data_IF_278898972122
#
_entry.id   IF_278898972122
#
_cell.length_a   1.000
_cell.length_b   1.000
_cell.length_c   1.000
_cell.angle_alpha   90.00
_cell.angle_beta   90.00
_cell.angle_gamma   90.00
#
_symmetry.space_group_name_H-M   'P 1'
#
loop_
_entity.id
_entity.type
_entity.pdbx_description
1 polymer ?
#
# COMPACT_ATOMS: atom_id res chain seq x y z
N UNK A 1 -25.66 -17.51 -47.35
CA UNK A 1 -26.23 -16.74 -45.52
C UNK A 1 -24.80 -16.36 -44.38
N UNK A 2 -24.73 -15.54 -44.39
CA UNK A 2 -23.48 -14.81 -43.72
C UNK A 2 -24.23 -14.66 -42.64
N UNK A 3 -24.09 -15.43 -41.41
CA UNK A 3 -24.30 -15.04 -40.41
C UNK A 3 -23.85 -13.53 -39.45
N UNK A 4 -24.37 -12.47 -39.53
CA UNK A 4 -23.70 -11.52 -38.24
C UNK A 4 -24.01 -11.94 -36.99
N UNK A 5 -22.72 -12.32 -36.50
CA UNK A 5 -22.90 -12.24 -34.83
C UNK A 5 -22.49 -10.92 -34.53
N UNK A 6 -23.31 -10.21 -34.13
CA UNK A 6 -23.37 -9.31 -33.36
C UNK A 6 -22.94 -9.10 -31.69
N UNK A 7 -21.58 -8.71 -31.40
CA UNK A 7 -21.04 -8.54 -29.88
C UNK A 7 -21.50 -7.24 -29.72
N UNK A 8 -22.19 -7.42 -28.51
CA UNK A 8 -22.90 -6.79 -27.43
C UNK A 8 -21.57 -5.80 -26.71
N UNK A 9 -20.87 -5.40 -27.06
CA UNK A 9 -20.12 -4.95 -25.90
C UNK A 9 -21.23 -3.89 -25.03
N UNK A 10 -21.29 -4.49 -24.01
CA UNK A 10 -21.85 -3.98 -22.71
C UNK A 10 -20.57 -2.63 -22.19
N UNK A 11 -20.83 -1.57 -23.06
CA UNK A 11 -19.95 -0.39 -22.12
C UNK A 11 -20.67 -0.37 -20.42
N UNK A 12 -19.72 -0.60 -19.55
CA UNK A 12 -19.90 -0.39 -18.30
C UNK A 12 -19.31 0.67 -17.99
N UNK A 13 -20.69 1.29 -17.91
CA UNK A 13 -20.01 2.80 -17.12
C UNK A 13 -19.67 2.94 -15.68
N UNK A 14 -18.51 2.57 -15.58
CA UNK A 14 -18.10 2.81 -13.86
C UNK A 14 -18.79 3.75 -12.96
N UNK A 15 -19.54 3.18 -11.98
CA UNK A 15 -20.57 4.00 -11.03
C UNK A 15 -19.20 4.47 -10.20
N UNK A 16 -19.19 5.81 -10.62
CA UNK A 16 -18.22 7.14 -9.89
C UNK A 16 -18.98 7.49 -8.69
N UNK A 17 -18.84 6.85 -7.58
CA UNK A 17 -19.83 7.19 -6.54
C UNK A 17 -18.57 8.49 -5.72
N UNK A 18 -18.94 10.05 -5.59
CA UNK A 18 -18.24 11.10 -4.93
C UNK A 18 -17.85 10.78 -3.62
N UNK A 19 -16.50 10.70 -2.87
CA UNK A 19 -16.06 10.72 -1.54
C UNK A 19 -15.89 12.14 -0.99
N UNK A 20 -16.65 12.99 -1.02
CA UNK A 20 -16.42 14.20 -0.91
C UNK A 20 -15.63 14.18 0.82
N UNK A 21 -16.41 13.77 1.67
CA UNK A 21 -16.15 13.60 3.25
C UNK A 21 -15.03 13.22 3.62
N UNK A 22 -14.47 11.96 2.70
CA UNK A 22 -13.38 11.70 2.56
C UNK A 22 -12.08 11.93 2.42
N UNK A 23 -12.92 12.80 0.95
CA UNK A 23 -11.22 13.88 -0.06
C UNK A 23 -11.44 14.79 1.01
N UNK A 24 -12.47 15.66 1.89
CA UNK A 24 -11.73 16.74 2.98
C UNK A 24 -11.14 16.28 4.20
N UNK A 25 -11.53 15.41 4.66
CA UNK A 25 -10.76 14.41 5.29
C UNK A 25 -9.39 14.59 5.26
N UNK A 26 -9.02 13.79 4.10
CA UNK A 26 -7.47 13.47 3.74
C UNK A 26 -7.25 14.87 3.34
N UNK A 27 -7.46 15.73 2.68
CA UNK A 27 -7.04 16.97 2.35
C UNK A 27 -6.51 18.05 3.83
N UNK A 28 -7.49 17.91 4.64
CA UNK A 28 -6.86 18.42 6.10
C UNK A 28 -6.08 17.80 6.80
N UNK A 29 -6.14 16.74 6.54
CA UNK A 29 -4.78 15.98 6.97
C UNK A 29 -3.98 16.11 6.40
N UNK A 30 -3.95 16.18 5.04
CA UNK A 30 -2.19 16.44 4.49
C UNK A 30 -2.09 17.80 4.56
N UNK A 31 -2.63 18.86 4.53
CA UNK A 31 -2.58 20.40 5.17
C UNK A 31 -1.81 20.03 5.77
N UNK A 32 -2.16 19.45 7.08
CA UNK A 32 -1.46 19.67 8.70
C UNK A 32 -0.18 19.07 8.85
N UNK A 33 -0.35 17.69 8.03
CA UNK A 33 1.13 17.13 8.01
C UNK A 33 1.96 18.06 7.22
N UNK A 34 2.06 18.61 6.12
CA UNK A 34 2.87 19.81 5.40
C UNK A 34 3.29 20.21 6.37
N UNK A 35 1.90 21.44 7.21
CA UNK A 35 1.97 22.66 8.22
C UNK A 35 3.33 22.11 9.61
N UNK A 36 3.13 20.79 9.91
CA UNK A 36 3.74 20.30 10.88
C UNK A 36 5.20 20.07 10.80
N UNK A 37 5.32 20.23 9.73
CA UNK A 37 7.11 19.46 8.72
C UNK A 37 8.20 20.72 9.24
N UNK A 38 9.13 20.86 9.41
CA UNK A 38 10.27 21.61 8.91
C UNK A 38 10.12 22.40 7.68
N UNK A 39 10.60 23.34 7.09
CA UNK A 39 10.66 23.78 5.82
C UNK A 39 11.73 22.83 4.96
N UNK A 40 12.56 21.98 5.26
CA UNK A 40 13.83 21.09 4.84
C UNK A 40 12.95 19.29 4.51
N UNK A 41 12.00 19.29 5.88
CA UNK A 41 11.09 17.87 5.78
C UNK A 41 10.48 18.41 4.69
N UNK A 42 9.65 19.47 5.16
CA UNK A 42 8.50 19.73 4.24
C UNK A 42 8.65 19.51 2.43
N UNK A 43 10.18 20.05 2.00
CA UNK A 43 10.72 19.70 0.77
C UNK A 43 10.89 18.56 0.14
N UNK A 44 11.45 17.51 1.32
CA UNK A 44 11.48 16.12 1.01
C UNK A 44 9.97 15.65 0.52
N UNK A 45 9.28 15.88 1.64
CA UNK A 45 7.61 15.64 0.97
C UNK A 45 6.90 16.19 0.23
N UNK A 46 6.65 17.02 -0.34
CA UNK A 46 6.45 17.68 -1.60
C UNK A 46 6.97 17.42 -2.52
N UNK A 47 6.78 16.64 -3.87
CA UNK A 47 6.74 16.27 -5.34
C UNK A 47 5.87 16.95 -6.13
N UNK A 48 6.05 17.55 -7.10
CA UNK A 48 5.18 17.74 -8.54
C UNK A 48 4.11 16.54 -8.79
N UNK A 49 2.71 17.11 -8.85
CA UNK A 49 1.88 15.88 -9.18
C UNK A 49 2.12 14.77 -10.85
N UNK A 50 2.95 15.83 -11.35
CA UNK A 50 3.23 15.60 -13.14
C UNK A 50 4.32 14.72 -13.05
N UNK A 51 5.45 14.65 -12.07
CA UNK A 51 6.50 13.81 -12.13
C UNK A 51 6.36 12.41 -12.29
N UNK A 52 7.09 11.72 -12.78
CA UNK A 52 6.89 10.30 -12.44
C UNK A 52 7.45 9.20 -11.44
N UNK A 53 7.98 10.25 -10.47
CA UNK A 53 8.19 9.82 -9.54
C UNK A 53 6.84 9.14 -8.40
N UNK A 54 5.39 9.63 -9.35
CA UNK A 54 4.46 9.02 -8.48
C UNK A 54 3.81 7.66 -8.69
N UNK A 55 4.57 7.60 -9.94
CA UNK A 55 4.09 6.33 -10.41
C UNK A 55 5.26 4.58 -10.28
N UNK A 56 6.18 5.12 -9.49
CA UNK A 56 7.37 4.42 -9.02
C UNK A 56 6.78 3.96 -7.91
N UNK A 57 6.99 3.09 -7.60
CA UNK A 57 6.40 2.15 -6.07
C UNK A 57 7.16 1.00 -5.66
N UNK A 58 7.25 0.77 -4.66
CA UNK A 58 7.62 -0.72 -4.66
C UNK A 58 7.74 -1.30 -2.95
N UNK A 59 7.60 -2.41 -2.47
CA UNK A 59 7.13 -3.23 -0.97
C UNK A 59 8.41 -3.66 -0.39
N UNK A 60 9.86 -3.78 -1.14
CA UNK A 60 10.67 -4.32 -0.74
C UNK A 60 11.82 -3.28 0.06
N UNK A 61 12.77 -4.06 1.07
CA UNK A 61 13.67 -3.21 2.03
C UNK A 61 14.21 -1.80 1.33
N UNK A 62 14.27 -0.87 2.15
CA UNK A 62 14.94 0.36 1.90
C UNK A 62 15.95 0.31 1.16
N UNK A 63 16.64 -0.59 1.53
CA UNK A 63 18.11 -0.38 0.69
C UNK A 63 17.92 -0.91 -0.52
N UNK A 64 17.11 -2.05 -1.45
CA UNK A 64 16.39 -2.26 -1.85
C UNK A 64 15.82 -1.43 -3.30
N UNK A 65 15.10 -0.64 -2.72
CA UNK A 65 14.51 0.33 -3.84
C UNK A 65 14.85 2.15 -3.02
N UNK A 66 15.14 2.88 -3.92
CA UNK A 66 15.38 4.16 -3.38
C UNK A 66 14.08 5.13 -3.41
N UNK A 67 13.83 5.40 -1.99
CA UNK A 67 12.41 5.92 -1.94
C UNK A 67 12.46 7.81 -1.95
N UNK A 68 11.48 8.52 -2.73
CA UNK A 68 11.49 9.73 -2.17
C UNK A 68 10.45 9.96 -1.28
N UNK A 69 10.53 11.28 -0.40
CA UNK A 69 9.60 11.75 0.67
C UNK A 69 10.19 11.80 1.98
N UNK A 70 9.52 12.08 2.94
CA UNK A 70 10.46 12.31 4.54
C UNK A 70 10.41 10.84 4.93
N UNK A 71 11.09 10.55 5.78
CA UNK A 71 11.20 9.29 6.25
C UNK A 71 10.47 9.14 8.09
N UNK A 72 10.03 8.66 8.52
CA UNK A 72 9.18 8.62 10.28
C UNK A 72 10.70 8.83 10.98
N UNK A 73 11.97 8.59 10.68
CA UNK A 73 13.09 8.57 11.66
C UNK A 73 13.53 10.11 12.01
N UNK A 74 13.33 11.07 10.73
CA UNK A 74 13.52 12.02 10.13
C UNK A 74 12.24 13.14 10.96
N UNK A 75 11.70 12.50 11.67
CA UNK A 75 10.38 13.23 12.19
C UNK A 75 10.19 13.25 13.75
N UNK A 76 9.90 14.57 14.30
CA UNK A 76 9.86 14.77 15.68
C UNK A 76 8.46 13.60 16.08
N UNK A 77 7.88 13.69 17.42
CA UNK A 77 6.38 13.10 17.53
C UNK A 77 5.54 13.58 17.22
N UNK A 78 5.15 15.20 17.09
CA UNK A 78 4.29 15.99 16.42
C UNK A 78 3.74 15.61 14.85
N UNK A 79 5.28 15.27 14.53
CA UNK A 79 5.29 15.27 12.83
C UNK A 79 4.68 13.88 12.65
N UNK A 80 5.38 12.81 13.31
CA UNK A 80 4.74 11.21 13.20
C UNK A 80 3.52 11.44 13.49
N UNK A 81 3.04 12.14 14.72
CA UNK A 81 0.99 12.02 14.87
C UNK A 81 0.78 12.60 13.58
N UNK A 82 0.94 13.55 13.12
CA UNK A 82 0.24 14.49 12.05
C UNK A 82 0.36 13.72 10.41
N UNK A 83 1.45 12.40 10.38
CA UNK A 83 1.80 11.80 9.49
C UNK A 83 0.53 10.59 9.46
N UNK A 84 0.74 9.82 11.09
CA UNK A 84 -0.28 8.94 11.35
C UNK A 84 -1.59 8.81 11.02
N UNK A 85 -1.91 10.50 11.23
CA UNK A 85 -3.34 10.71 11.21
C UNK A 85 -3.95 10.99 9.71
N UNK A 86 -2.64 11.35 8.98
CA UNK A 86 -3.36 10.97 7.29
C UNK A 86 -3.40 9.77 7.07
N UNK A 87 -2.68 8.77 7.54
CA UNK A 87 -2.81 7.26 7.37
C UNK A 87 -4.04 6.79 7.34
N UNK A 88 -4.55 7.32 8.60
CA UNK A 88 -5.80 6.89 8.78
C UNK A 88 -7.02 7.53 8.35
N UNK A 89 -6.82 8.60 7.42
CA UNK A 89 -8.20 9.29 6.47
C UNK A 89 -7.94 8.14 5.14
N UNK A 90 -7.09 7.42 4.90
CA UNK A 90 -6.92 6.29 3.90
C UNK A 90 -7.52 4.68 4.10
N UNK A 91 -7.78 4.55 5.42
CA UNK A 91 -8.09 3.48 5.65
C UNK A 91 -9.09 3.09 6.88
N UNK A 92 -9.92 1.98 6.29
CA UNK A 92 -10.76 1.41 7.69
C UNK A 92 -10.04 1.70 8.84
N UNK A 93 -10.69 1.55 10.09
CA UNK A 93 -10.36 0.95 11.22
C UNK A 93 -9.02 -0.20 10.90
N UNK A 94 -9.72 -1.20 10.91
CA UNK A 94 -8.84 -2.43 10.41
C UNK A 94 -7.92 -2.68 9.66
N UNK A 95 -8.08 -1.39 8.28
CA UNK A 95 -7.08 -1.14 7.27
C UNK A 95 -5.70 -0.77 8.24
N UNK A 96 -6.02 0.62 8.75
CA UNK A 96 -4.88 1.18 9.91
C UNK A 96 -4.58 0.06 10.66
N UNK A 97 -5.18 0.05 11.53
CA UNK A 97 -4.59 -1.48 12.58
C UNK A 97 -3.80 -2.73 11.64
N UNK A 98 -4.05 -2.81 10.80
CA UNK A 98 -3.48 -3.82 10.23
C UNK A 98 -1.96 -2.84 9.51
N UNK A 99 -2.10 -2.14 8.58
CA UNK A 99 -1.05 -1.32 8.51
C UNK A 99 0.27 -0.81 9.57
N UNK A 100 -0.19 -0.31 10.34
CA UNK A 100 0.76 -0.53 11.67
C UNK A 100 0.97 -1.02 12.43
N UNK A 101 0.54 -2.48 12.07
CA UNK A 101 0.88 -3.59 13.11
C UNK A 101 2.06 -4.36 12.03
N UNK A 102 1.72 -4.41 10.56
CA UNK A 102 3.04 -4.42 9.57
C UNK A 102 4.07 -3.45 9.76
N UNK A 103 3.99 -2.20 10.28
CA UNK A 103 5.15 -1.37 10.37
C UNK A 103 5.77 -1.65 12.07
N UNK A 104 4.65 -2.29 12.95
CA UNK A 104 5.94 -2.79 14.00
C UNK A 104 6.55 -4.56 14.05
N UNK A 105 5.83 -5.06 12.88
CA UNK A 105 6.32 -5.90 12.60
C UNK A 105 7.86 -6.20 11.92
N UNK A 106 8.07 -4.91 11.34
CA UNK A 106 10.16 -5.05 11.46
C UNK A 106 10.57 -5.26 12.37
N UNK A 107 10.30 -4.55 13.94
CA UNK A 107 10.99 -5.30 14.96
C UNK A 107 10.99 -6.55 15.01
N UNK A 108 10.19 -7.01 14.73
CA UNK A 108 10.37 -8.28 15.22
C UNK A 108 10.91 -9.05 14.07
N UNK A 109 10.77 -9.01 13.04
CA UNK A 109 11.56 -9.16 11.78
C UNK A 109 13.09 -9.39 11.90
N UNK A 110 13.27 -7.80 12.59
CA UNK A 110 14.96 -7.30 12.54
C UNK A 110 15.66 -8.33 13.91
N UNK A 111 15.06 -8.68 15.07
CA UNK A 111 15.33 -9.49 15.69
C UNK A 111 15.33 -11.29 15.53
N UNK A 112 14.36 -11.45 15.03
CA UNK A 112 13.95 -13.15 14.05
C UNK A 112 15.60 -12.99 13.46
N UNK A 113 15.61 -12.28 12.32
CA UNK A 113 16.98 -12.19 11.29
C UNK A 113 18.66 -11.91 11.84
N UNK A 114 18.81 -11.27 13.10
CA UNK A 114 20.01 -11.06 13.75
C UNK A 114 19.96 -12.10 14.60
N UNK A 115 18.99 -12.96 15.14
CA UNK A 115 18.92 -13.98 16.16
C UNK A 115 19.12 -15.78 15.42
N UNK A 116 19.15 -15.62 13.63
CA UNK A 116 19.34 -16.57 12.79
C UNK A 116 20.68 -16.04 11.99
N UNK A 117 20.84 -14.94 12.21
CA UNK A 117 22.43 -14.64 11.27
C UNK A 117 21.83 -13.90 10.21
N UNK A 118 20.92 -13.75 9.56
CA UNK A 118 20.61 -13.69 8.67
C UNK A 118 19.82 -11.94 8.09
N UNK A 119 20.62 -11.07 9.18
CA UNK A 119 20.00 -9.23 9.33
C UNK A 119 21.08 -9.34 7.68
N UNK A 120 20.67 -8.53 6.68
CA UNK A 120 20.79 -8.42 5.37
C UNK A 120 20.46 -6.98 5.29
N UNK A 121 19.06 -6.73 5.77
CA UNK A 121 18.80 -4.94 5.71
C UNK A 121 18.34 -4.30 7.03
N UNK A 122 18.24 -3.39 6.23
CA UNK A 122 17.98 -2.53 7.75
C UNK A 122 16.19 -2.60 8.00
N UNK A 123 15.81 -2.96 9.06
CA UNK A 123 15.30 -3.04 9.61
C UNK A 123 14.77 -1.97 10.91
N UNK A 124 13.19 -1.35 10.84
CA UNK A 124 12.43 -0.43 11.97
C UNK A 124 11.17 -0.02 11.43
N UNK A 125 10.21 -0.05 12.43
CA UNK A 125 8.74 0.58 11.93
C UNK A 125 9.82 2.43 11.87
N UNK A 126 10.42 3.09 11.22
CA UNK A 126 10.56 4.25 11.26
C UNK A 126 11.31 4.21 10.03
N UNK A 127 11.18 3.26 9.39
CA UNK A 127 11.93 3.53 7.98
C UNK A 127 11.08 3.20 6.98
N UNK A 128 9.95 3.98 6.82
CA UNK A 128 8.73 4.73 6.27
C UNK A 128 8.96 5.77 5.60
N UNK A 129 8.38 6.00 4.78
CA UNK A 129 8.04 7.49 3.68
C UNK A 129 6.64 7.74 3.97
N UNK A 130 6.83 9.18 4.12
CA UNK A 130 5.41 10.07 3.30
C UNK A 130 6.04 10.73 2.64
N UNK A 131 4.93 11.26 1.54
CA UNK A 131 5.40 11.70 0.20
C UNK A 131 3.63 12.28 -0.47
N UNK A 132 3.96 13.62 -0.64
CA UNK A 132 2.85 14.51 -1.06
C UNK A 132 2.87 14.78 -2.86
N UNK A 133 1.83 14.41 -3.54
CA UNK A 133 1.91 14.99 -4.80
C UNK A 133 0.94 15.80 -5.22
N UNK A 134 1.39 17.35 -5.33
CA UNK A 134 1.13 18.43 -6.07
C UNK A 134 0.39 19.24 -4.56
N UNK A 135 -0.86 19.36 -4.57
CA UNK A 135 -1.15 20.55 -3.89
C UNK A 135 -2.60 19.93 -3.40
N UNK A 136 -2.87 19.43 -2.22
CA UNK A 136 -4.15 19.14 -1.28
C UNK A 136 -4.88 20.24 -1.20
N UNK A 137 -4.75 21.20 -1.16
CA UNK A 137 -5.82 22.66 -1.15
C UNK A 137 -6.33 23.06 -2.39
N UNK A 138 -5.61 22.76 -3.46
CA UNK A 138 -5.93 22.87 -4.82
C UNK A 138 -6.88 22.50 -5.57
N UNK A 139 -7.27 23.21 -6.64
CA UNK A 139 -7.97 22.27 -7.48
C UNK A 139 -7.70 21.00 -8.55
N UNK A 140 -6.42 21.39 -8.59
CA UNK A 140 -5.55 20.25 -9.53
C UNK A 140 -5.91 18.59 -8.71
N UNK A 141 -5.51 17.54 -9.65
CA UNK A 141 -5.28 16.89 -8.77
C UNK A 141 -4.22 16.58 -8.17
N UNK A 142 -4.13 15.72 -6.62
CA UNK A 142 -3.18 15.73 -5.89
C UNK A 142 -2.85 14.26 -5.50
N UNK A 143 -2.27 14.02 -4.91
CA UNK A 143 -2.18 12.42 -3.87
C UNK A 143 -1.37 12.44 -3.16
N UNK A 144 -1.06 11.46 -2.17
CA UNK A 144 -0.37 11.20 -1.56
C UNK A 144 0.19 9.36 -1.32
N UNK A 145 0.97 9.30 -0.31
CA UNK A 145 1.31 7.81 -0.82
C UNK A 145 2.35 7.47 0.81
N UNK A 146 2.49 6.83 1.83
CA UNK A 146 3.12 5.91 2.37
C UNK A 146 3.58 4.32 1.84
N UNK A 147 5.11 4.29 2.26
CA UNK A 147 5.58 3.59 1.40
C UNK A 147 6.81 3.15 2.00
N UNK A 148 7.43 1.66 2.47
CA UNK A 148 8.62 1.08 3.22
C UNK A 148 8.56 -0.48 2.85
N UNK A 149 8.86 -1.27 3.91
CA UNK A 149 8.88 -2.60 3.61
C UNK A 149 7.52 -3.17 3.89
N UNK A 150 6.54 -3.89 2.62
CA UNK A 150 6.15 -4.67 2.68
C UNK A 150 4.23 -3.46 3.24
N UNK A 151 4.48 -2.48 3.08
CA UNK A 151 3.22 -1.22 3.12
C UNK A 151 3.60 -0.40 2.16
N UNK A 152 2.83 -0.28 0.58
CA UNK A 152 2.83 0.68 -0.14
C UNK A 152 1.50 1.11 -0.59
N UNK A 153 1.73 2.22 0.03
CA UNK A 153 -0.27 2.67 0.00
C UNK A 153 -0.52 4.05 -0.69
N UNK A 154 -1.05 3.73 -1.98
CA UNK A 154 -0.82 5.57 -2.55
C UNK A 154 -2.51 5.80 -2.91
N UNK A 155 -2.77 7.06 -2.72
CA UNK A 155 -4.14 7.77 -2.66
C UNK A 155 -4.02 9.03 -3.87
N UNK A 156 -4.48 8.70 -5.22
CA UNK A 156 -4.70 9.62 -5.93
C UNK A 156 -6.12 10.30 -5.77
N UNK A 157 -6.40 11.70 -5.41
CA UNK A 157 -7.47 12.61 -5.65
C UNK A 157 -7.61 13.40 -6.92
N UNK A 158 -8.60 13.07 -7.49
CA UNK A 158 -9.24 14.13 -8.94
C UNK A 158 -10.80 14.37 -8.61
N UNK A 159 -10.58 15.80 -9.45
CA UNK A 159 -11.14 16.95 -9.27
C UNK A 159 -12.07 17.30 -7.40
N UNK A 160 -11.51 17.24 -6.53
CA UNK A 160 -12.00 17.08 -5.46
C UNK A 160 -13.01 15.95 -4.88
N UNK A 161 -13.30 14.92 -5.21
CA UNK A 161 -14.30 14.00 -5.43
C UNK A 161 -13.69 13.05 -5.30
N UNK A 162 -12.90 12.51 -6.56
CA UNK A 162 -13.04 10.83 -6.60
C UNK A 162 -11.36 10.50 -6.08
N UNK A 163 -10.87 9.55 -5.72
CA UNK A 163 -10.28 9.02 -4.88
C UNK A 163 -9.92 7.31 -5.58
N UNK A 164 -8.72 7.56 -6.48
CA UNK A 164 -8.16 6.25 -6.65
C UNK A 164 -7.06 5.65 -5.60
N UNK A 165 -7.22 4.53 -4.74
CA UNK A 165 -6.59 4.00 -3.88
C UNK A 165 -5.03 2.72 -4.32
N UNK A 166 -4.83 3.26 -5.44
CA UNK A 166 -4.13 2.15 -6.42
C UNK A 166 -2.63 3.28 -6.32
N UNK A 167 -1.63 2.12 -6.34
CA UNK A 167 -1.28 0.91 -5.78
C UNK A 167 -1.59 0.70 -4.22
N UNK A 168 -2.13 -0.19 -3.35
CA UNK A 168 -2.52 -0.72 -2.43
C UNK A 168 -2.07 -2.25 -1.65
N UNK A 169 -0.93 -1.69 -1.31
CA UNK A 169 0.09 -3.26 -0.80
C UNK A 169 0.22 -3.15 0.40
N UNK A 170 -0.35 -4.71 0.64
CA UNK A 170 0.10 -5.31 2.22
C UNK A 170 0.72 -6.62 2.33
N UNK A 171 1.93 -6.87 2.51
CA UNK A 171 2.43 -7.89 3.15
C UNK A 171 3.00 -8.56 4.92
N UNK A 172 3.54 -9.31 4.70
CA UNK A 172 4.37 -9.85 6.33
C UNK A 172 4.92 -10.81 5.92
N UNK A 173 6.21 -10.13 6.67
CA UNK A 173 7.61 -11.16 7.09
C UNK A 173 8.14 -11.06 8.36
N UNK A 174 7.37 -12.02 8.93
CA UNK A 174 7.53 -13.29 8.70
C UNK A 174 5.61 -13.47 8.60
N UNK A 175 5.22 -14.27 8.01
CA UNK A 175 3.50 -14.79 7.64
C UNK A 175 3.11 -15.09 8.85
N UNK A 176 4.18 -15.83 9.86
CA UNK A 176 3.44 -16.07 11.22
C UNK A 176 5.25 -16.21 11.61
N UNK A 177 5.08 -15.82 13.20
CA UNK A 177 6.15 -15.64 14.27
C UNK A 177 5.95 -17.05 14.69
N UNK A 178 7.55 -17.71 14.92
CA UNK A 178 7.50 -19.25 14.96
C UNK A 178 7.55 -19.52 16.12
N UNK A 179 8.45 -18.84 16.81
CA UNK A 179 8.87 -18.74 18.37
C UNK A 179 8.97 -17.38 19.28
N UNK A 180 9.59 -16.70 19.78
CA UNK A 180 9.39 -16.03 21.02
C UNK A 180 8.49 -15.61 21.71
N UNK A 181 8.07 -14.22 21.89
CA UNK A 181 7.44 -13.86 22.93
C UNK A 181 6.05 -13.64 22.03
N UNK A 182 6.32 -13.53 20.82
CA UNK A 182 5.29 -13.02 19.32
C UNK A 182 4.92 -14.44 19.05
N UNK A 183 5.05 -15.27 19.19
CA UNK A 183 4.85 -16.84 19.06
C UNK A 183 3.26 -17.01 17.93
N UNK A 184 3.05 -17.46 17.31
CA UNK A 184 1.69 -17.70 16.46
C UNK A 184 1.28 -16.14 16.00
N UNK A 185 1.67 -15.05 16.27
CA UNK A 185 1.42 -13.66 15.33
C UNK A 185 1.37 -14.21 13.83
N UNK A 186 0.10 -13.35 13.25
CA UNK A 186 -0.13 -13.76 12.23
C UNK A 186 -0.91 -12.51 11.59
N UNK A 187 -0.27 -11.46 11.25
CA UNK A 187 -1.06 -10.07 10.51
C UNK A 187 -2.15 -9.96 9.78
N UNK A 188 -1.62 -10.76 8.95
CA UNK A 188 -2.46 -11.00 7.20
C UNK A 188 -3.55 -12.67 7.54
N UNK A 189 -4.01 -13.23 8.73
CA UNK A 189 -4.20 -14.48 8.63
C UNK A 189 -5.92 -14.02 8.29
N UNK A 190 -6.55 -13.52 8.14
CA UNK A 190 -8.02 -13.23 7.67
C UNK A 190 -8.00 -13.21 6.06
N UNK A 191 -6.98 -13.18 5.39
CA UNK A 191 -6.60 -12.70 3.87
C UNK A 191 -6.44 -14.05 3.71
N UNK A 192 -5.15 -14.38 4.36
CA UNK A 192 -4.76 -15.96 4.12
C UNK A 192 -5.51 -17.33 4.57
N UNK A 193 -6.72 -17.22 5.04
CA UNK A 193 -7.61 -18.36 6.04
C UNK A 193 -8.54 -18.26 4.64
N UNK A 194 -9.08 -17.29 4.49
CA UNK A 194 -10.16 -16.64 3.57
C UNK A 194 -9.77 -17.64 1.99
N UNK A 195 -8.94 -17.24 1.50
CA UNK A 195 -7.84 -17.73 0.15
C UNK A 195 -7.98 -19.16 0.72
N UNK A 196 -7.47 -20.06 1.51
CA UNK A 196 -7.56 -21.28 1.79
C UNK A 196 -9.06 -21.80 1.75
N UNK A 197 -9.71 -20.77 2.49
CA UNK A 197 -11.29 -21.28 2.86
C UNK A 197 -11.93 -21.49 1.31
N UNK A 198 -11.62 -20.43 0.29
CA UNK A 198 -12.30 -20.63 -1.06
C UNK A 198 -11.56 -21.40 -1.63
N UNK A 199 -10.26 -21.81 -2.41
CA UNK A 199 -9.43 -22.80 -2.87
C UNK A 199 -10.15 -24.22 -1.91
N UNK A 200 -10.50 -24.34 -0.80
CA UNK A 200 -11.13 -25.78 -0.45
C UNK A 200 -12.63 -26.08 -0.66
N UNK A 201 -13.18 -25.03 -0.46
CA UNK A 201 -14.45 -25.01 -1.16
C UNK A 201 -14.77 -25.26 -2.75
N UNK A 202 -13.79 -25.22 -3.60
CA UNK A 202 -14.04 -25.44 -5.22
C UNK A 202 -14.29 -26.95 -5.60
N UNK A 203 -15.20 -27.12 -6.41
CA UNK A 203 -15.12 -28.61 -6.85
C UNK A 203 -13.80 -28.62 -7.75
N UNK A 204 -13.15 -30.05 -8.10
CA UNK A 204 -12.09 -30.14 -8.52
C UNK A 204 -11.97 -29.80 -10.30
N UNK A 205 -12.91 -29.18 -11.08
CA UNK A 205 -13.47 -28.77 -12.00
C UNK A 205 -12.95 -27.21 -11.94
N UNK A 206 -13.27 -26.15 -11.12
CA UNK A 206 -13.27 -25.19 -10.16
C UNK A 206 -11.72 -24.90 -9.60
N UNK A 207 -11.10 -25.45 -9.55
CA UNK A 207 -10.05 -25.86 -8.95
C UNK A 207 -8.91 -25.53 -9.98
N UNK A 208 -9.01 -26.48 -10.99
CA UNK A 208 -8.41 -26.77 -11.96
C UNK A 208 -8.35 -25.47 -12.81
N UNK A 209 -9.43 -24.72 -12.85
CA UNK A 209 -9.62 -23.43 -13.62
C UNK A 209 -9.40 -22.10 -12.52
N UNK A 210 -8.97 -22.32 -11.67
CA UNK A 210 -8.64 -20.99 -10.22
C UNK A 210 -7.09 -21.00 -10.03
N UNK A 211 -6.25 -22.52 -10.15
CA UNK A 211 -5.20 -22.69 -9.64
C UNK A 211 -4.47 -22.44 -11.69
N UNK A 212 -3.58 -21.14 -11.83
CA UNK A 212 -3.16 -20.85 -12.93
C UNK A 212 -1.91 -21.73 -12.92
N UNK A 213 -1.42 -21.85 -11.77
CA UNK A 213 0.32 -22.02 -11.78
C UNK A 213 0.07 -23.38 -10.59
N UNK A 214 0.76 -24.26 -10.26
CA UNK A 214 0.52 -25.75 -8.85
C UNK A 214 2.22 -24.57 -8.10
N UNK A 215 3.05 -24.25 -9.13
CA UNK A 215 4.19 -23.94 -7.87
C UNK A 215 3.95 -22.34 -7.46
N UNK A 216 4.17 -21.54 -6.73
CA UNK A 216 3.79 -19.89 -5.94
C UNK A 216 4.78 -19.87 -6.84
N UNK A 217 4.66 -18.58 -7.43
CA UNK A 217 5.44 -17.75 -8.39
C UNK A 217 6.35 -17.29 -6.97
N UNK A 218 7.83 -16.70 -7.50
CA UNK A 218 8.90 -16.20 -6.88
C UNK A 218 8.25 -14.63 -5.89
N UNK A 219 7.53 -13.92 -6.71
CA UNK A 219 6.98 -12.82 -6.18
C UNK A 219 5.81 -12.48 -6.53
N UNK A 220 4.65 -11.62 -6.47
CA UNK A 220 3.16 -11.09 -6.89
C UNK A 220 3.43 -10.74 -8.06
N UNK A 221 2.34 -11.54 -9.03
CA UNK A 221 2.36 -11.23 -10.86
C UNK A 221 2.34 -9.81 -11.02
N UNK A 222 1.77 -8.99 -10.20
CA UNK A 222 2.04 -7.26 -10.74
C UNK A 222 3.38 -6.90 -10.56
N UNK A 223 4.23 -7.35 -9.73
CA UNK A 223 5.26 -6.98 -9.15
C UNK A 223 5.21 -5.69 -8.91
N UNK A 224 5.90 -4.46 -8.88
CA UNK A 224 5.56 -3.28 -8.88
C UNK A 224 5.34 -2.53 -10.38
N UNK A 225 4.62 -2.97 -11.38
CA UNK A 225 4.37 -2.17 -12.26
C UNK A 225 3.18 -1.48 -12.79
N UNK A 226 3.06 -0.49 -12.92
CA UNK A 226 2.18 0.68 -12.62
C UNK A 226 1.06 0.36 -13.32
N UNK A 227 1.07 -0.65 -14.48
CA UNK A 227 0.00 -1.12 -15.33
C UNK A 227 0.29 -2.58 -15.02
N UNK A 228 -1.14 -3.60 -15.11
CA UNK A 228 -1.32 -4.69 -14.46
C UNK A 228 -1.72 -5.43 -15.42
N UNK A 229 -0.95 -6.07 -16.58
CA UNK A 229 -1.06 -6.76 -17.03
C UNK A 229 -1.05 -8.73 -16.92
N UNK A 230 -2.71 -8.98 -16.56
CA UNK A 230 -2.43 -10.24 -16.32
C UNK A 230 -2.64 -11.53 -17.91
N UNK A 231 -1.93 -11.97 -17.76
CA UNK A 231 -1.94 -13.12 -18.99
C UNK A 231 -2.63 -14.08 -18.88
N UNK A 232 -3.85 -14.54 -19.10
CA UNK A 232 -4.06 -15.65 -18.51
C UNK A 232 -4.24 -16.72 -19.50
#
# INVERSE_FOLDING_TARGET
MAEHTHHHQHEVTPLIIPALETVEKMSKACVRFLEALSPTLRRKAEIPFDQGERLRWHFVPIDMFERKGVLIQEMNQKQQDAAFKLLETGLSKKGYQKATAIINLETILGDIEREQGTYNHPRGPELYFFTVFGDPDGSRPWGWRVEGHHVSLHFTIVNGKLISPNPSFFGSNPGEVKQGEHKGLRILSVEEDLARSLLKSLTPDQRSKAIINVDAPHDILTRDNPKVEIQY
#
